data_IF_857934214279
#
_entry.id   IF_857934214279
#
_cell.length_a   1.000
_cell.length_b   1.000
_cell.length_c   1.000
_cell.angle_alpha   90.00
_cell.angle_beta   90.00
_cell.angle_gamma   90.00
#
_symmetry.space_group_name_H-M   'P 1'
#
loop_
_entity.id
_entity.type
_entity.pdbx_description
1 polymer ?
#
# COMPACT_ATOMS: atom_id res chain seq x y z
N UNK A 1 -8.11 -18.54 -58.77
CA UNK A 1 -8.09 -17.00 -57.71
C UNK A 1 -8.51 -18.22 -56.17
N UNK A 2 -7.12 -18.10 -55.43
CA UNK A 2 -6.82 -17.85 -54.21
C UNK A 2 -6.28 -16.72 -53.67
N UNK A 3 -6.71 -16.05 -53.17
CA UNK A 3 -5.58 -14.69 -52.23
C UNK A 3 -5.42 -14.83 -51.09
N UNK A 4 -4.33 -15.86 -50.93
CA UNK A 4 -3.81 -15.54 -49.41
C UNK A 4 -3.13 -14.48 -49.08
N UNK A 5 -3.84 -13.37 -48.66
CA UNK A 5 -2.90 -12.41 -48.30
C UNK A 5 -2.09 -12.53 -47.50
N UNK A 6 -0.58 -12.04 -47.34
CA UNK A 6 0.33 -12.69 -46.99
C UNK A 6 0.40 -11.64 -45.09
N UNK A 7 -0.57 -11.90 -43.93
CA UNK A 7 -0.20 -11.67 -42.79
C UNK A 7 0.95 -12.28 -42.42
N UNK A 8 2.00 -11.41 -42.16
CA UNK A 8 3.59 -11.81 -42.19
C UNK A 8 3.15 -12.02 -40.55
N UNK A 9 4.00 -13.35 -40.02
CA UNK A 9 3.63 -13.74 -38.23
C UNK A 9 3.78 -12.50 -37.33
N UNK A 10 4.57 -11.23 -37.45
CA UNK A 10 4.70 -10.40 -36.81
C UNK A 10 3.17 -9.27 -36.86
N UNK A 11 2.25 -9.42 -37.50
CA UNK A 11 0.99 -8.83 -37.46
C UNK A 11 0.60 -9.84 -36.16
N UNK A 12 0.36 -10.59 -36.63
CA UNK A 12 -0.32 -11.79 -35.78
C UNK A 12 0.18 -11.80 -34.54
N UNK A 13 1.41 -11.76 -34.14
CA UNK A 13 2.09 -11.49 -32.84
C UNK A 13 2.12 -10.49 -32.27
N UNK A 14 1.78 -8.76 -33.12
CA UNK A 14 1.66 -7.90 -32.20
C UNK A 14 0.37 -7.81 -31.90
N UNK A 15 -0.99 -8.11 -33.01
CA UNK A 15 -2.37 -8.27 -32.35
C UNK A 15 -2.09 -8.97 -30.89
N UNK A 16 -2.38 -10.00 -31.08
CA UNK A 16 -1.91 -11.03 -30.02
C UNK A 16 -1.30 -10.41 -28.82
N UNK A 17 -0.39 -9.72 -28.99
CA UNK A 17 0.62 -8.87 -27.70
C UNK A 17 -0.24 -7.97 -27.31
N UNK A 18 -1.09 -6.93 -27.97
CA UNK A 18 -1.96 -6.06 -27.37
C UNK A 18 -3.58 -6.79 -27.06
N UNK A 19 -3.92 -7.84 -27.12
CA UNK A 19 -4.83 -8.06 -27.02
C UNK A 19 -4.38 -9.03 -25.55
N UNK A 20 -3.56 -9.60 -25.28
CA UNK A 20 -2.86 -10.45 -24.13
C UNK A 20 -2.07 -9.49 -23.11
N UNK A 21 -1.53 -8.46 -23.32
CA UNK A 21 -1.09 -7.24 -22.61
C UNK A 21 -2.09 -6.54 -22.14
N UNK A 22 -2.33 -6.49 -21.02
CA UNK A 22 -3.28 -5.60 -20.07
C UNK A 22 -3.36 -4.13 -20.62
N UNK A 23 -4.11 -3.38 -21.61
CA UNK A 23 -3.60 -1.77 -21.90
C UNK A 23 -3.16 -1.29 -20.51
N UNK A 24 -2.25 -0.28 -20.95
CA UNK A 24 -1.93 0.78 -19.82
C UNK A 24 -2.95 1.18 -18.70
N UNK A 25 -3.97 1.39 -19.61
CA UNK A 25 -4.66 2.15 -19.30
C UNK A 25 -5.63 1.33 -18.49
N UNK A 26 -5.50 0.08 -18.17
CA UNK A 26 -6.45 -0.65 -17.05
C UNK A 26 -5.49 -0.77 -15.85
N UNK A 27 -4.37 0.01 -16.06
CA UNK A 27 -4.00 -0.16 -14.04
C UNK A 27 -4.44 1.30 -13.78
N UNK A 28 -5.36 1.05 -12.70
CA UNK A 28 -6.15 1.75 -11.98
C UNK A 28 -5.66 2.99 -11.34
N UNK A 29 -5.91 4.26 -12.24
CA UNK A 29 -5.33 5.82 -11.79
C UNK A 29 -3.91 5.20 -11.19
N UNK A 30 -2.95 6.11 -11.63
CA UNK A 30 -1.15 6.18 -11.78
C UNK A 30 -1.14 7.65 -10.88
N UNK A 31 -2.09 8.08 -10.63
CA UNK A 31 -1.97 9.46 -9.87
C UNK A 31 -1.40 9.42 -8.56
N UNK A 32 -0.17 9.84 -7.96
CA UNK A 32 0.20 10.04 -6.75
C UNK A 32 -0.85 10.43 -5.82
N UNK A 33 -1.02 9.14 -4.86
CA UNK A 33 -1.99 9.39 -3.43
C UNK A 33 -1.20 9.89 -1.99
N UNK A 34 -1.79 10.41 -1.77
CA UNK A 34 -1.24 10.32 0.18
C UNK A 34 -2.37 9.77 0.88
N UNK A 35 -1.90 8.94 1.71
CA UNK A 35 -2.89 8.41 2.85
C UNK A 35 -1.90 8.83 3.95
N UNK A 36 -2.56 9.48 4.95
CA UNK A 36 -2.56 9.82 6.24
C UNK A 36 -3.52 8.54 6.66
N UNK A 37 -3.17 7.61 7.71
CA UNK A 37 -3.78 6.39 8.02
C UNK A 37 -3.37 6.23 9.44
N UNK A 38 -4.11 6.62 10.69
CA UNK A 38 -4.29 5.51 11.73
C UNK A 38 -5.00 5.33 12.88
N UNK A 39 -4.33 4.13 13.51
CA UNK A 39 -5.06 3.04 14.14
C UNK A 39 -5.23 3.63 16.13
N UNK A 40 -6.29 2.95 16.41
CA UNK A 40 -6.15 2.91 18.28
C UNK A 40 -6.59 1.70 18.26
N UNK A 41 -5.37 0.80 18.85
CA UNK A 41 -6.03 -0.43 18.59
C UNK A 41 -6.10 -0.94 20.58
N UNK A 42 -7.45 -1.44 20.59
CA UNK A 42 -7.83 -2.31 22.40
C UNK A 42 -7.14 -3.53 22.34
N UNK A 43 -6.12 -3.82 23.15
CA UNK A 43 -6.15 -5.25 23.66
C UNK A 43 -5.75 -5.63 24.63
N UNK A 44 -7.02 -6.71 25.17
CA UNK A 44 -7.67 -6.91 26.46
C UNK A 44 -6.81 -8.60 26.73
N UNK A 45 -6.61 -8.55 27.71
CA UNK A 45 -6.52 -9.48 28.22
C UNK A 45 -6.80 -10.04 29.81
N UNK A 46 -7.64 -10.93 29.37
CA UNK A 46 -8.38 -11.95 30.96
C UNK A 46 -9.44 -10.93 31.27
N UNK A 47 -10.23 -10.39 30.12
CA UNK A 47 -11.13 -9.40 30.07
C UNK A 47 -10.67 -8.06 30.38
N UNK A 48 -11.10 -7.25 30.97
CA UNK A 48 -10.77 -5.89 31.18
C UNK A 48 -9.13 -5.94 32.67
N UNK A 49 -8.79 -7.02 32.38
CA UNK A 49 -7.76 -6.83 33.68
C UNK A 49 -6.30 -6.64 33.13
N UNK A 50 -6.07 -6.47 32.52
CA UNK A 50 -5.10 -5.82 31.85
C UNK A 50 -5.32 -5.50 30.28
N UNK A 51 -5.48 -4.15 29.81
CA UNK A 51 -5.56 -3.22 28.39
C UNK A 51 -4.41 -2.94 28.49
N UNK A 52 -4.06 -2.73 26.86
CA UNK A 52 -3.05 -2.60 25.93
C UNK A 52 -3.25 -1.24 25.31
N UNK A 53 -3.02 -0.57 25.20
CA UNK A 53 -3.48 0.92 24.06
C UNK A 53 -2.38 0.96 23.32
N UNK A 54 -2.42 0.72 22.21
CA UNK A 54 -1.42 0.86 21.01
C UNK A 54 -1.67 1.65 19.68
N UNK A 55 -1.51 2.83 19.79
CA UNK A 55 -1.80 3.94 18.85
C UNK A 55 -0.56 3.89 17.38
N UNK A 56 -0.88 3.70 16.51
CA UNK A 56 -0.24 3.73 15.34
C UNK A 56 -0.47 4.54 14.00
N UNK A 57 0.72 5.01 13.65
CA UNK A 57 0.48 5.90 12.38
C UNK A 57 0.89 5.48 11.15
N UNK A 58 0.66 5.83 9.76
CA UNK A 58 0.93 5.02 8.90
C UNK A 58 1.27 6.75 7.62
N UNK A 59 1.95 6.60 7.10
CA UNK A 59 1.97 7.25 5.91
C UNK A 59 2.42 6.57 4.35
N UNK A 60 1.13 6.63 3.75
CA UNK A 60 1.24 6.13 2.35
C UNK A 60 1.77 4.11 2.72
N UNK A 61 1.29 3.38 3.90
CA UNK A 61 1.35 2.18 3.97
C UNK A 61 2.59 2.02 5.11
N UNK A 62 3.39 2.85 5.68
CA UNK A 62 4.41 2.48 6.21
C UNK A 62 3.73 3.36 7.43
N UNK A 63 3.97 2.52 8.94
CA UNK A 63 3.94 2.59 10.08
C UNK A 63 5.21 3.84 10.07
N UNK A 64 5.16 5.01 10.71
CA UNK A 64 6.29 6.05 11.12
C UNK A 64 6.11 6.16 12.58
N UNK A 65 4.99 6.55 13.18
CA UNK A 65 4.75 6.41 14.72
C UNK A 65 4.28 5.38 15.28
N UNK A 66 4.42 5.21 16.68
CA UNK A 66 3.62 4.56 17.36
C UNK A 66 3.42 4.47 19.04
N UNK A 67 2.37 4.80 19.45
CA UNK A 67 2.46 5.16 20.80
C UNK A 67 1.87 3.77 22.19
N UNK A 68 2.51 3.30 22.81
CA UNK A 68 2.51 1.82 23.33
C UNK A 68 2.57 2.22 24.94
N UNK A 69 0.99 2.07 25.14
CA UNK A 69 0.77 2.05 27.28
C UNK A 69 1.24 1.02 27.04
N UNK A 70 2.18 0.24 27.11
CA UNK A 70 3.24 -0.43 27.91
C UNK A 70 4.30 0.15 28.21
N UNK A 71 4.96 1.20 26.85
CA UNK A 71 6.27 2.16 27.09
C UNK A 71 5.64 3.43 27.57
N UNK A 72 4.95 3.76 27.26
CA UNK A 72 4.21 5.52 27.75
C UNK A 72 4.53 6.58 27.32
N UNK A 73 5.28 6.27 25.87
CA UNK A 73 5.33 7.57 25.11
C UNK A 73 5.46 7.06 23.75
N UNK A 74 5.37 8.10 23.16
CA UNK A 74 5.63 7.80 21.05
C UNK A 74 6.50 8.08 21.08
N UNK A 75 7.26 6.47 20.01
CA UNK A 75 8.41 6.27 19.36
C UNK A 75 8.17 6.13 17.84
N UNK A 76 9.40 7.04 17.33
CA UNK A 76 9.40 6.77 15.93
C UNK A 76 9.75 5.32 15.53
N UNK A 77 8.87 4.67 14.65
CA UNK A 77 9.21 3.45 13.78
C UNK A 77 9.73 3.47 12.99
N UNK A 78 9.47 4.40 12.22
CA UNK A 78 10.58 4.92 11.02
C UNK A 78 11.50 6.78 11.18
N UNK A 79 12.51 7.10 10.69
CA UNK A 79 12.93 8.42 10.85
C UNK A 79 11.75 9.85 10.49
N UNK A 80 10.51 8.92 9.56
CA UNK A 80 9.51 10.14 9.25
C UNK A 80 9.17 10.68 10.88
N UNK A 81 8.81 9.43 11.64
CA UNK A 81 7.56 10.06 12.71
C UNK A 81 8.82 10.30 13.95
N UNK A 82 10.39 10.27 13.69
CA UNK A 82 10.99 11.12 14.55
C UNK A 82 10.90 12.60 15.36
N UNK A 83 10.20 13.13 14.31
CA UNK A 83 10.08 14.74 14.81
C UNK A 83 9.06 14.69 15.82
N UNK A 84 7.74 13.61 15.63
CA UNK A 84 6.66 13.81 16.30
C UNK A 84 7.22 12.67 17.98
N UNK A 85 8.07 12.03 17.82
CA UNK A 85 8.47 11.42 18.71
C UNK A 85 9.51 12.22 20.14
N UNK A 86 10.08 13.44 19.27
CA UNK A 86 10.76 14.40 20.41
C UNK A 86 10.15 15.80 20.64
N UNK A 87 8.71 15.88 20.57
CA UNK A 87 8.56 17.00 20.83
C UNK A 87 8.36 17.33 22.70
#
# INVERSE_FOLDING_TARGET
MVWLPRVPCVAAVILLLTVLSPPVALVRDSRPWFLEYSTSECHFYNGTQRVRLLERYFYNLEENLRFDSDVGEFRAVTELGRPDAEN
#
